data_IF_632982311683
#
_entry.id   IF_632982311683
#
_cell.length_a   1.000
_cell.length_b   1.000
_cell.length_c   1.000
_cell.angle_alpha   90.00
_cell.angle_beta   90.00
_cell.angle_gamma   90.00
#
_symmetry.space_group_name_H-M   'P 1'
#
loop_
_entity.id
_entity.type
_entity.pdbx_description
1 polymer ?
#
# COMPACT_ATOMS: atom_id res chain seq x y z
N UNK A 1 4.09 2.58 -5.10
CA UNK A 1 2.69 2.94 -5.47
C UNK A 1 1.22 2.00 -4.56
N UNK A 2 1.81 0.91 -3.62
CA UNK A 2 1.24 0.07 -2.72
C UNK A 2 0.68 0.97 -1.47
N UNK A 3 1.87 1.59 -1.40
CA UNK A 3 1.54 2.75 0.22
C UNK A 3 0.49 3.89 -0.21
N UNK A 4 0.76 4.32 -0.87
CA UNK A 4 -0.15 5.52 -1.67
C UNK A 4 -1.42 4.75 -1.64
N UNK A 5 -1.48 3.72 -1.99
CA UNK A 5 -3.34 3.12 -2.41
C UNK A 5 -3.61 2.91 -1.18
N UNK A 6 -3.25 2.41 0.11
CA UNK A 6 -3.12 2.12 1.54
C UNK A 6 -3.50 3.43 1.96
N UNK A 7 -2.90 4.16 1.89
CA UNK A 7 -3.29 5.35 2.36
C UNK A 7 -4.65 6.51 1.71
N UNK A 8 -4.85 5.87 0.76
CA UNK A 8 -6.08 6.31 -0.25
C UNK A 8 -7.10 5.24 0.64
N UNK A 9 -6.94 4.16 0.73
CA UNK A 9 -7.69 3.24 1.06
C UNK A 9 -8.41 3.51 2.73
N UNK A 10 -7.16 4.46 3.31
CA UNK A 10 -7.53 4.54 4.89
C UNK A 10 -8.63 5.71 5.25
N UNK A 11 -8.25 6.73 3.74
CA UNK A 11 -9.17 8.17 3.53
C UNK A 11 -10.51 7.99 3.46
N UNK A 12 -10.22 6.80 2.49
CA UNK A 12 -11.69 6.52 1.88
C UNK A 12 -12.77 5.76 3.12
N UNK A 13 -12.06 4.62 4.07
CA UNK A 13 -12.96 4.46 5.37
C UNK A 13 -13.14 4.90 5.93
N UNK A 14 -12.40 6.45 6.09
CA UNK A 14 -12.35 7.57 7.28
C UNK A 14 -13.77 8.48 6.91
N UNK A 15 -13.96 8.94 5.54
CA UNK A 15 -14.71 9.66 5.00
C UNK A 15 -16.21 9.05 4.57
N UNK A 16 -15.91 7.61 4.60
CA UNK A 16 -17.30 6.88 4.15
C UNK A 16 -17.62 5.44 4.41
N UNK A 17 -18.57 4.97 5.29
CA UNK A 17 -18.72 3.34 5.75
C UNK A 17 -19.27 2.70 4.88
N UNK A 18 -19.94 3.15 3.94
CA UNK A 18 -20.16 2.57 2.62
C UNK A 18 -19.70 2.27 2.05
N UNK A 19 -19.51 0.68 1.71
CA UNK A 19 -17.98 -0.07 0.32
C UNK A 19 -18.40 0.53 -0.75
N UNK A 20 -19.82 0.93 -1.54
CA UNK A 20 -20.27 1.83 -2.57
C UNK A 20 -20.04 2.76 -2.49
N UNK A 21 -20.32 3.45 -1.44
CA UNK A 21 -19.77 4.85 -1.20
C UNK A 21 -18.59 5.60 -1.63
N UNK A 22 -17.80 4.17 -0.55
CA UNK A 22 -16.21 4.18 -0.87
C UNK A 22 -15.76 4.40 -2.50
N UNK A 23 -16.44 3.75 -2.69
CA UNK A 23 -15.87 3.31 -4.71
C UNK A 23 -15.75 4.68 -5.51
N UNK A 24 -17.78 5.33 -4.94
CA UNK A 24 -17.77 6.54 -5.59
C UNK A 24 -16.49 7.75 -4.74
N UNK A 25 -16.54 8.09 -4.02
CA UNK A 25 -15.72 9.05 -3.52
C UNK A 25 -14.44 8.54 -3.94
N UNK A 26 -13.78 7.24 -4.34
CA UNK A 26 -12.75 7.43 -4.77
C UNK A 26 -12.36 8.04 -6.34
N UNK A 27 -13.58 7.70 -6.94
CA UNK A 27 -13.72 8.18 -8.38
C UNK A 27 -13.68 9.39 -8.23
N UNK A 28 -14.25 10.66 -7.33
CA UNK A 28 -14.18 11.73 -7.19
C UNK A 28 -12.97 12.10 -6.91
N UNK A 29 -12.26 11.72 -6.31
CA UNK A 29 -11.09 11.81 -5.78
C UNK A 29 -9.65 11.99 -6.74
N UNK A 30 -10.23 10.27 -7.22
CA UNK A 30 -9.01 10.26 -8.32
C UNK A 30 -8.86 10.74 -9.77
N UNK A 31 -10.37 10.77 -9.93
CA UNK A 31 -10.73 11.60 -11.55
C UNK A 31 -11.79 12.68 -11.31
N UNK A 32 -12.10 13.18 -10.25
CA UNK A 32 -13.05 14.36 -10.63
C UNK A 32 -14.44 14.24 -10.99
N UNK A 33 -14.50 13.36 -11.41
CA UNK A 33 -15.96 12.63 -11.81
C UNK A 33 -16.43 11.13 -10.83
N UNK A 34 -18.22 11.51 -11.04
CA UNK A 34 -18.45 10.41 -10.45
C UNK A 34 -18.73 9.08 -10.98
N UNK A 35 -18.62 7.52 -10.21
CA UNK A 35 -18.44 6.34 -10.78
C UNK A 35 -19.76 6.07 -11.77
N UNK A 36 -20.00 5.86 -13.29
CA UNK A 36 -20.62 4.74 -13.18
C UNK A 36 -21.39 3.38 -12.58
N UNK A 37 -22.69 3.57 -12.66
CA UNK A 37 -22.75 2.33 -11.41
C UNK A 37 -22.85 0.64 -12.30
N UNK A 38 -21.65 0.66 -13.47
CA UNK A 38 -21.06 -0.49 -13.89
C UNK A 38 -19.85 -0.39 -13.48
N UNK A 39 -19.16 0.77 -13.05
CA UNK A 39 -18.11 0.81 -12.35
C UNK A 39 -18.25 0.33 -11.36
N UNK A 40 -19.04 1.10 -10.55
CA UNK A 40 -19.49 0.29 -9.19
C UNK A 40 -19.42 -1.08 -9.10
N UNK A 41 -20.45 -1.70 -10.12
CA UNK A 41 -20.45 -3.05 -9.77
C UNK A 41 -19.63 -3.89 -9.97
N UNK A 42 -18.70 -3.34 -11.11
CA UNK A 42 -17.39 -4.40 -11.28
C UNK A 42 -16.55 -4.03 -10.10
N UNK A 43 -16.51 -3.02 -9.74
CA UNK A 43 -14.92 -2.76 -8.64
C UNK A 43 -15.15 -3.40 -7.32
N UNK A 44 -16.88 -3.39 -6.97
CA UNK A 44 -17.37 -3.82 -6.12
C UNK A 44 -17.21 -5.64 -5.94
N UNK A 45 -17.73 -5.88 -6.93
CA UNK A 45 -16.90 -7.31 -7.13
C UNK A 45 -15.76 -7.90 -7.15
N UNK A 46 -14.75 -7.18 -7.59
CA UNK A 46 -13.12 -7.37 -7.74
C UNK A 46 -12.85 -7.28 -6.12
N UNK A 47 -13.37 -5.97 -5.56
CA UNK A 47 -13.04 -5.76 -3.79
C UNK A 47 -13.02 -6.87 -3.48
N UNK A 48 -14.63 -7.73 -3.27
CA UNK A 48 -14.85 -8.98 -3.02
C UNK A 48 -14.01 -10.57 -2.87
N UNK A 49 -13.66 -10.16 -4.56
CA UNK A 49 -12.39 -11.13 -4.50
C UNK A 49 -10.88 -11.27 -3.95
N UNK A 50 -10.56 -9.90 -4.09
CA UNK A 50 -9.42 -9.40 -3.25
C UNK A 50 -9.80 -9.73 -1.59
N UNK A 51 -10.79 -9.27 -1.35
CA UNK A 51 -11.04 -9.57 0.42
C UNK A 51 -10.58 -10.92 0.61
N UNK A 52 -11.44 -11.92 -0.33
CA UNK A 52 -11.43 -13.19 0.11
C UNK A 52 -9.97 -13.95 -0.15
N UNK A 53 -8.97 -13.55 -1.36
CA UNK A 53 -7.72 -13.11 -1.83
C UNK A 53 -6.69 -12.86 -0.65
N UNK A 54 -6.40 -11.78 0.85
CA UNK A 54 -5.90 -11.44 1.60
C UNK A 54 -5.92 -12.01 2.47
N UNK A 55 -7.27 -12.60 2.97
CA UNK A 55 -7.49 -13.57 3.89
C UNK A 55 -6.67 -14.84 4.13
N UNK A 56 -6.57 -15.50 2.91
CA UNK A 56 -5.59 -16.39 2.90
C UNK A 56 -4.00 -15.60 2.15
N UNK A 57 -3.93 -14.71 2.14
CA UNK A 57 -2.48 -14.69 1.74
C UNK A 57 -2.27 -12.75 2.77
N UNK A 58 -1.87 -13.41 4.16
CA UNK A 58 -1.27 -12.76 4.72
C UNK A 58 -0.01 -11.76 4.44
N UNK A 59 -0.13 -10.15 4.60
CA UNK A 59 1.41 -9.48 4.36
C UNK A 59 2.28 -9.58 5.44
N UNK A 60 3.52 -9.59 4.62
CA UNK A 60 4.30 -10.04 5.24
C UNK A 60 5.01 -8.42 6.37
N UNK A 61 5.23 -8.78 7.41
CA UNK A 61 6.03 -7.46 8.58
C UNK A 61 6.90 -6.93 7.61
N UNK A 62 6.68 -5.80 7.49
CA UNK A 62 7.77 -4.82 7.01
C UNK A 62 9.07 -4.41 8.55
N UNK A 63 9.98 -4.45 8.40
CA UNK A 63 11.32 -4.29 9.70
C UNK A 63 11.96 -3.06 9.65
N UNK A 64 12.17 -2.17 10.04
CA UNK A 64 13.36 -1.34 10.02
C UNK A 64 14.58 -1.08 10.95
N UNK A 65 15.70 -1.69 11.07
CA UNK A 65 16.32 -2.12 12.01
C UNK A 65 17.52 -1.00 12.09
N UNK A 66 17.69 -0.94 13.15
CA UNK A 66 18.47 0.15 14.05
C UNK A 66 19.99 -0.59 13.73
N UNK A 67 20.21 -1.35 13.69
CA UNK A 67 21.71 -1.99 13.61
C UNK A 67 21.38 -2.84 12.18
N UNK A 68 22.68 -3.14 11.61
CA UNK A 68 22.90 -4.05 10.78
C UNK A 68 24.40 -4.39 10.70
N UNK A 69 24.51 -5.97 10.46
CA UNK A 69 25.99 -6.10 10.38
C UNK A 69 26.51 -6.06 8.55
N UNK A 70 28.12 -5.53 8.89
CA UNK A 70 28.50 -5.56 7.65
C UNK A 70 29.81 -6.35 7.52
N UNK A 71 29.86 -6.81 6.45
CA UNK A 71 31.33 -7.93 6.35
C UNK A 71 31.81 -7.38 5.35
N UNK A 72 32.95 -6.65 5.33
CA UNK A 72 34.56 -6.40 4.69
C UNK A 72 35.46 -7.20 4.68
N UNK A 73 36.64 -7.07 3.57
CA UNK A 73 37.72 -7.85 4.26
C UNK A 73 38.77 -6.39 3.98
N UNK A 74 39.71 -6.71 5.36
CA UNK A 74 40.83 -5.77 5.93
C UNK A 74 41.72 -5.63 5.09
N UNK A 75 42.11 -4.42 4.58
CA UNK A 75 43.22 -4.13 3.41
C UNK A 75 44.65 -4.78 3.73
N UNK A 76 44.80 -4.63 4.76
CA UNK A 76 46.45 -4.97 5.39
C UNK A 76 46.92 -6.79 5.59
N UNK A 77 45.17 -7.41 6.33
CA UNK A 77 45.58 -8.96 6.19
C UNK A 77 44.78 -9.62 5.33
N UNK A 78 43.83 -9.29 4.87
CA UNK A 78 43.48 -9.64 3.37
C UNK A 78 42.21 -10.85 3.86
N UNK A 79 41.51 -10.52 5.64
CA UNK A 79 40.87 -11.64 6.41
C UNK A 79 39.51 -10.82 6.43
N UNK A 80 38.34 -11.83 6.07
CA UNK A 80 37.05 -11.02 6.84
C UNK A 80 36.93 -10.39 7.89
N UNK A 81 36.39 -9.43 7.98
CA UNK A 81 35.75 -8.85 9.61
C UNK A 81 34.44 -8.66 9.19
N UNK A 82 33.69 -8.49 10.38
CA UNK A 82 32.62 -7.56 10.80
C UNK A 82 32.40 -6.82 11.74
N UNK A 83 31.33 -6.21 11.12
CA UNK A 83 31.37 -4.72 12.05
C UNK A 83 29.37 -4.34 12.18
N UNK A 84 29.23 -4.15 13.27
CA UNK A 84 28.01 -3.20 13.88
C UNK A 84 27.73 -1.95 13.00
N UNK A 85 26.90 -1.63 12.25
CA UNK A 85 27.13 -0.04 11.59
C UNK A 85 25.47 0.25 12.27
N UNK A 86 25.78 1.28 13.14
CA UNK A 86 24.04 1.82 13.67
C UNK A 86 23.56 2.35 13.24
N UNK A 87 22.07 2.72 12.41
CA UNK A 87 21.40 3.00 11.82
C UNK A 87 20.75 4.10 12.16
N UNK A 88 21.05 5.66 13.20
CA UNK A 88 20.64 6.47 14.08
C UNK A 88 18.94 7.02 13.18
N UNK A 89 19.39 7.09 11.75
CA UNK A 89 18.09 7.83 10.89
C UNK A 89 16.87 7.10 11.28
N UNK A 90 16.70 5.02 11.65
CA UNK A 90 15.75 4.52 11.93
C UNK A 90 15.64 4.63 13.73
N UNK A 91 15.95 4.98 14.38
CA UNK A 91 15.80 5.70 15.52
C UNK A 91 14.51 6.26 16.01
N UNK A 92 14.38 7.05 15.52
CA UNK A 92 13.05 7.77 15.32
C UNK A 92 11.93 7.76 14.21
N UNK A 93 12.30 6.87 13.50
CA UNK A 93 11.83 6.44 12.04
C UNK A 93 10.21 6.71 12.15
N UNK A 94 9.36 7.02 12.10
CA UNK A 94 8.02 6.80 11.95
C UNK A 94 7.36 6.11 10.75
N UNK A 95 7.40 5.01 10.02
CA UNK A 95 7.15 4.16 8.94
C UNK A 95 5.24 4.96 8.69
N UNK A 96 5.21 5.29 7.54
CA UNK A 96 3.96 4.98 6.88
C UNK A 96 3.13 4.07 7.17
N UNK A 97 2.02 3.69 7.66
CA UNK A 97 1.08 2.36 7.37
C UNK A 97 1.25 1.94 6.59
N UNK A 98 1.95 0.24 6.84
CA UNK A 98 1.87 -0.79 5.64
C UNK A 98 1.14 -1.96 5.38
N UNK A 99 1.22 -2.69 4.67
CA UNK A 99 -0.06 -3.52 4.51
C UNK A 99 -0.41 -4.46 5.61
N UNK A 100 1.07 -5.13 6.06
CA UNK A 100 0.38 -5.69 7.00
C UNK A 100 0.29 -5.21 8.27
N UNK A 101 -0.13 -3.51 9.14
CA UNK A 101 -0.75 -2.83 9.39
C UNK A 101 -2.12 -2.54 9.14
N UNK A 102 -2.73 -3.25 8.40
CA UNK A 102 -4.19 -2.88 8.07
C UNK A 102 -4.81 -4.05 7.50
N UNK A 103 -6.24 -4.20 7.70
CA UNK A 103 -7.25 -5.60 7.50
C UNK A 103 -7.06 -5.93 5.95
N UNK A 104 -7.61 -6.95 6.08
CA UNK A 104 -7.34 -7.81 4.45
C UNK A 104 -8.56 -6.98 3.60
N UNK A 105 -9.77 -6.15 4.47
CA UNK A 105 -10.31 -5.72 3.74
C UNK A 105 -10.23 -4.28 3.37
N UNK A 106 -9.51 -3.55 3.99
CA UNK A 106 -8.33 -2.14 3.94
C UNK A 106 -7.80 -2.62 2.87
N UNK A 107 -6.75 -3.88 2.30
CA UNK A 107 -5.68 -4.02 1.42
C UNK A 107 -6.58 -3.99 0.48
N UNK A 108 -7.66 -4.96 0.39
CA UNK A 108 -8.94 -4.94 -1.17
C UNK A 108 -9.06 -3.88 -1.60
N UNK A 109 -9.69 -2.96 -0.63
CA UNK A 109 -10.11 -1.70 -1.31
C UNK A 109 -8.73 -1.00 -1.34
N UNK A 110 -7.69 -1.03 -0.81
CA UNK A 110 -6.10 -0.05 -1.59
C UNK A 110 -5.97 -0.93 -3.41
N UNK A 111 -6.47 -2.08 -3.47
CA UNK A 111 -6.37 -2.87 -4.33
C UNK A 111 -6.91 -1.88 -5.55
N UNK A 112 -8.84 -1.49 -5.37
CA UNK A 112 -9.28 -0.30 -6.28
C UNK A 112 -8.85 0.42 -6.52
N UNK A 113 -8.38 1.20 -5.19
CA UNK A 113 -7.26 2.64 -5.23
C UNK A 113 -6.05 2.55 -6.40
N UNK A 114 -5.83 1.61 -6.32
CA UNK A 114 -4.02 1.18 -6.63
C UNK A 114 -4.80 1.31 -8.55
N UNK A 115 -5.95 0.15 -8.72
CA UNK A 115 -6.47 0.60 -10.45
C UNK A 115 -6.49 1.40 -10.64
N UNK A 116 -7.38 2.48 -9.83
CA UNK A 116 -7.69 4.01 -9.96
C UNK A 116 -6.62 4.53 -10.52
N UNK A 117 -5.40 4.63 -9.53
CA UNK A 117 -4.76 5.54 -9.58
C UNK A 117 -3.21 4.92 -11.11
N UNK A 118 -3.75 4.04 -11.40
CA UNK A 118 -3.17 3.14 -13.04
C UNK A 118 -3.87 3.49 -14.13
N UNK A 119 -5.11 3.94 -14.02
CA UNK A 119 -6.35 3.99 -14.66
C UNK A 119 -5.23 4.72 -15.97
N UNK A 120 -5.52 4.75 -17.10
CA UNK A 120 -5.43 5.65 -18.19
C UNK A 120 -6.86 6.51 -18.65
N UNK A 121 -7.50 6.76 -17.60
CA UNK A 121 -9.09 7.84 -17.71
C UNK A 121 -8.31 9.02 -18.46
N UNK A 122 -7.15 9.99 -18.56
CA UNK A 122 -7.01 11.14 -18.93
C UNK A 122 -6.39 10.95 -20.04
N UNK A 123 -5.65 9.85 -20.73
CA UNK A 123 -5.45 9.64 -22.03
C UNK A 123 -6.13 9.83 -23.16
N UNK A 124 -7.63 10.21 -22.94
CA UNK A 124 -8.75 10.12 -23.93
C UNK A 124 -9.52 11.18 -23.55
N UNK A 125 -9.82 12.41 -24.13
CA UNK A 125 -10.79 13.44 -24.18
C UNK A 125 -12.21 12.23 -24.59
N UNK A 126 -13.42 11.53 -23.81
CA UNK A 126 -14.88 11.15 -23.93
C UNK A 126 -15.16 12.32 -24.85
#
# INVERSE_FOLDING_TARGET
MTDRSIAFALRLQREVDDSNGQIRRAFLLAFGRDAEESEIQRLSSYRQEMVAYHQKTPAPEVTYPREITRSLVEEFTGKPFEYQEILPVFENYMPDTKAADVSHETRALADVCLLLLNANEFMYLK
#
